data_IF_017379340673
#
_entry.id   IF_017379340673
#
_cell.length_a   1.000
_cell.length_b   1.000
_cell.length_c   1.000
_cell.angle_alpha   90.00
_cell.angle_beta   90.00
_cell.angle_gamma   90.00
#
_symmetry.space_group_name_H-M   'P 1'
#
loop_
_entity.id
_entity.type
_entity.pdbx_description
1 polymer ?
#
# COMPACT_ATOMS: atom_id res chain seq x y z
N UNK A 1 -8.17 6.10 20.35
CA UNK A 1 -8.18 4.68 21.19
C UNK A 1 -9.07 5.11 22.21
N UNK A 2 -8.60 5.33 23.83
CA UNK A 2 -9.19 5.98 24.78
C UNK A 2 -10.41 6.63 24.47
N UNK A 3 -10.76 7.28 23.34
CA UNK A 3 -12.32 8.55 23.71
C UNK A 3 -13.41 7.12 22.88
N UNK A 4 -13.33 6.47 22.44
CA UNK A 4 -14.18 4.90 21.96
C UNK A 4 -14.19 3.86 22.78
N UNK A 5 -13.46 3.87 23.68
CA UNK A 5 -13.06 2.90 24.57
C UNK A 5 -13.24 0.87 23.98
N UNK A 6 -12.32 1.17 22.51
CA UNK A 6 -12.78 0.22 21.36
C UNK A 6 -10.65 -0.26 21.60
N UNK A 7 -10.75 -1.75 21.28
CA UNK A 7 -9.49 -2.03 21.35
C UNK A 7 -8.80 -1.68 19.74
N UNK A 8 -7.92 -1.21 19.41
CA UNK A 8 -7.48 -1.11 18.27
C UNK A 8 -6.30 -2.49 17.85
N UNK A 9 -6.54 -2.81 16.60
CA UNK A 9 -6.31 -4.21 16.42
C UNK A 9 -5.00 -3.41 14.74
N UNK A 10 -3.64 -3.55 15.05
CA UNK A 10 -3.07 -3.01 14.20
C UNK A 10 -2.57 -4.26 12.94
N UNK A 11 -2.30 -4.09 11.97
CA UNK A 11 -2.62 -4.90 10.57
C UNK A 11 -1.82 -4.32 9.61
N UNK A 12 -0.47 -5.46 9.79
CA UNK A 12 0.85 -5.05 8.78
C UNK A 12 0.59 -4.86 7.62
N UNK A 13 -0.64 -5.81 7.05
CA UNK A 13 -0.84 -6.04 5.81
C UNK A 13 -2.00 -4.63 5.37
N UNK A 14 -1.87 -3.45 5.94
CA UNK A 14 -3.01 -2.31 5.65
C UNK A 14 -1.83 -1.03 5.44
N UNK A 15 -0.60 -1.18 6.14
CA UNK A 15 0.29 -1.00 5.47
C UNK A 15 -0.11 -0.08 4.07
N UNK A 16 0.66 1.28 3.75
CA UNK A 16 0.58 1.72 2.63
C UNK A 16 1.74 1.15 1.88
N UNK A 17 2.00 1.27 0.49
CA UNK A 17 3.00 0.70 -0.15
C UNK A 17 4.41 0.88 0.10
N UNK A 18 5.21 0.56 0.03
CA UNK A 18 6.31 0.94 0.20
C UNK A 18 7.02 1.62 -0.77
N UNK A 19 6.55 3.08 -1.25
CA UNK A 19 7.56 3.60 -2.36
C UNK A 19 9.27 3.35 -2.54
N UNK A 20 9.69 3.00 -1.59
CA UNK A 20 11.33 2.94 -1.50
C UNK A 20 11.95 4.09 -1.48
N UNK A 21 12.76 4.22 -3.02
CA UNK A 21 13.54 5.28 -3.43
C UNK A 21 12.65 6.71 -3.28
N UNK A 22 11.48 6.85 -3.49
CA UNK A 22 10.35 7.89 -3.78
C UNK A 22 10.13 8.35 -2.86
N UNK A 23 10.04 8.07 -1.24
CA UNK A 23 9.79 8.49 0.10
C UNK A 23 10.13 9.48 -0.11
N UNK A 24 9.10 10.42 0.29
CA UNK A 24 9.88 11.75 0.62
C UNK A 24 9.64 12.64 -0.29
N UNK A 25 10.00 11.97 -1.78
CA UNK A 25 9.65 12.81 -3.27
C UNK A 25 8.55 13.16 -3.45
N UNK A 26 8.35 14.74 -3.97
CA UNK A 26 6.81 15.14 -4.69
C UNK A 26 6.94 14.26 -6.30
N UNK A 27 5.96 14.37 -6.76
CA UNK A 27 5.38 13.24 -7.87
C UNK A 27 5.96 13.88 -8.61
N UNK A 28 6.52 15.76 -8.81
CA UNK A 28 7.46 16.30 -9.95
C UNK A 28 8.59 15.90 -9.87
N UNK A 29 9.44 15.73 -8.94
CA UNK A 29 10.39 14.97 -8.71
C UNK A 29 10.94 13.51 -8.76
N UNK A 30 9.97 12.88 -8.58
CA UNK A 30 9.81 11.58 -8.76
C UNK A 30 9.65 11.58 -10.63
N UNK A 31 8.83 12.28 -11.51
CA UNK A 31 8.84 12.45 -12.68
C UNK A 31 10.23 12.75 -13.56
N UNK A 32 11.50 13.68 -12.74
CA UNK A 32 12.20 13.92 -13.53
C UNK A 32 13.34 13.05 -13.37
N UNK A 33 13.28 12.67 -12.28
CA UNK A 33 14.46 11.66 -12.00
C UNK A 33 14.42 10.12 -12.24
N UNK A 34 12.66 9.47 -12.15
CA UNK A 34 12.53 8.87 -12.88
C UNK A 34 11.50 8.40 -13.54
N UNK A 35 11.46 8.99 -14.93
CA UNK A 35 10.40 8.94 -15.21
C UNK A 35 9.51 7.94 -16.22
N UNK A 36 10.18 6.93 -16.50
CA UNK A 36 9.90 5.53 -17.10
C UNK A 36 8.97 4.81 -15.75
N UNK A 37 9.39 4.60 -14.66
CA UNK A 37 8.91 4.23 -12.98
C UNK A 37 7.38 5.28 -13.27
N UNK A 38 7.70 6.69 -13.45
CA UNK A 38 6.46 7.72 -13.45
C UNK A 38 5.20 7.42 -13.98
N UNK A 39 5.81 6.95 -15.44
CA UNK A 39 4.81 6.55 -16.73
C UNK A 39 3.90 5.78 -16.40
N UNK A 40 5.01 4.48 -15.59
CA UNK A 40 4.25 2.87 -15.21
C UNK A 40 2.87 3.49 -14.28
N UNK A 41 3.30 4.22 -13.33
CA UNK A 41 2.50 4.86 -12.05
C UNK A 41 1.10 5.39 -12.52
N UNK A 42 1.62 6.64 -13.15
CA UNK A 42 0.49 7.57 -13.90
C UNK A 42 -0.57 6.71 -14.66
N UNK A 43 -0.11 5.89 -15.20
CA UNK A 43 -1.03 4.84 -16.16
C UNK A 43 -1.65 3.38 -15.29
N UNK A 44 -0.96 3.29 -13.72
CA UNK A 44 -1.54 2.24 -12.83
C UNK A 44 -1.22 1.00 -13.14
N UNK A 45 -0.43 0.83 -14.20
CA UNK A 45 0.50 -0.50 -14.58
C UNK A 45 0.41 -1.34 -13.59
N UNK A 46 -0.37 -2.29 -13.63
CA UNK A 46 0.27 -3.97 -12.88
C UNK A 46 1.97 -4.67 -12.98
N UNK A 47 2.52 -3.85 -14.02
CA UNK A 47 4.03 -4.43 -13.63
C UNK A 47 4.85 -3.07 -12.88
N UNK A 48 3.73 -2.03 -12.49
CA UNK A 48 4.87 -1.32 -11.71
C UNK A 48 5.73 -1.62 -10.70
N UNK A 49 6.85 -1.32 -10.43
CA UNK A 49 7.92 -1.37 -9.30
C UNK A 49 8.16 -0.36 -8.88
N UNK A 50 8.38 -0.50 -7.33
CA UNK A 50 9.06 0.86 -6.85
C UNK A 50 10.61 0.73 -6.61
N UNK A 51 11.74 1.84 -7.29
CA UNK A 51 12.87 1.24 -6.80
C UNK A 51 13.27 1.40 -5.05
N UNK A 52 14.00 0.12 -5.21
CA UNK A 52 13.97 -0.25 -3.43
C UNK A 52 12.67 -0.25 -2.57
N UNK A 53 11.51 0.33 -3.12
CA UNK A 53 10.18 -0.77 -2.27
C UNK A 53 9.42 -1.76 -2.85
N UNK A 54 8.23 -1.75 -3.11
CA UNK A 54 7.27 -2.93 -3.48
C UNK A 54 6.96 -2.49 -4.72
N UNK A 55 6.46 -4.07 -5.56
CA UNK A 55 6.06 -4.06 -6.86
C UNK A 55 4.31 -4.12 -6.37
N UNK A 56 3.61 -3.61 -7.46
CA UNK A 56 2.15 -3.32 -7.15
C UNK A 56 1.68 -4.51 -7.11
N UNK A 57 2.07 -5.72 -7.42
CA UNK A 57 1.50 -6.99 -7.13
C UNK A 57 1.86 -7.62 -6.10
N UNK A 58 2.69 -7.52 -5.52
CA UNK A 58 3.52 -7.62 -4.19
C UNK A 58 2.44 -7.25 -2.94
N UNK A 59 1.98 -5.68 -3.51
CA UNK A 59 1.05 -4.99 -2.06
C UNK A 59 -0.35 -5.22 -2.77
N UNK A 60 -0.86 -5.82 -3.78
CA UNK A 60 -1.71 -6.41 -4.08
C UNK A 60 -1.94 -8.27 -3.27
N UNK A 61 -0.94 -8.67 -3.13
CA UNK A 61 -1.05 -10.02 -2.17
C UNK A 61 -1.09 -9.78 -0.93
N UNK A 62 -0.44 -8.43 -0.32
CA UNK A 62 -0.31 -8.36 0.71
C UNK A 62 -1.46 -7.97 1.32
N UNK A 63 -2.58 -7.19 0.79
CA UNK A 63 -3.70 -6.82 1.19
C UNK A 63 -4.51 -7.65 0.77
N UNK A 64 -4.52 -8.66 -0.47
CA UNK A 64 -5.24 -10.19 -0.41
C UNK A 64 -5.38 -11.25 1.14
N UNK A 65 -4.24 -11.14 1.36
CA UNK A 65 -4.30 -11.52 3.18
C UNK A 65 -4.88 -11.21 3.94
N UNK A 66 -5.25 -9.73 4.06
CA UNK A 66 -6.13 -8.86 5.20
C UNK A 66 -7.61 -9.16 4.87
N UNK A 67 -7.98 -9.18 3.40
CA UNK A 67 -9.23 -9.46 3.09
C UNK A 67 -9.77 -10.95 3.21
N UNK A 68 -8.99 -11.86 2.85
CA UNK A 68 -8.93 -13.39 3.66
C UNK A 68 -9.08 -13.53 4.89
N UNK A 69 -8.36 -12.09 6.36
CA UNK A 69 -8.49 -12.48 7.55
C UNK A 69 -10.02 -11.52 7.68
N UNK A 70 -10.39 -10.50 7.01
CA UNK A 70 -11.44 -9.88 6.95
C UNK A 70 -12.53 -10.71 6.71
N UNK A 71 -13.03 -11.50 6.18
CA UNK A 71 -14.15 -12.35 5.26
C UNK A 71 -14.01 -13.32 6.54
N UNK A 72 -13.62 -13.74 7.69
CA UNK A 72 -13.92 -14.55 8.57
C UNK A 72 -14.12 -13.90 9.80
N UNK A 73 -13.88 -12.87 9.66
CA UNK A 73 -14.62 -11.84 10.75
C UNK A 73 -16.41 -11.73 10.91
N UNK A 74 -17.42 -12.14 11.83
CA UNK A 74 -18.68 -12.21 11.72
C UNK A 74 -19.41 -10.61 12.03
N UNK A 75 -20.47 -10.46 11.54
CA UNK A 75 -21.15 -9.62 11.80
C UNK A 75 -21.13 -9.23 13.64
N UNK A 76 -20.62 -9.62 14.29
CA UNK A 76 -21.32 -9.52 15.74
C UNK A 76 -19.69 -8.73 16.08
N UNK A 77 -18.58 -9.00 15.26
CA UNK A 77 -17.40 -8.33 15.26
C UNK A 77 -16.84 -6.68 14.74
N UNK A 78 -17.70 -6.40 13.64
CA UNK A 78 -17.62 -5.28 12.96
C UNK A 78 -19.05 -4.35 13.73
#
# INVERSE_FOLDING_TARGET
ASEHQLEVITCTELREIDFGEFEGLTFAEVSQLYPETAKLWAERNPSLEFPGGEKLTGFDKRIGKFISRLKKHSPEET
#
